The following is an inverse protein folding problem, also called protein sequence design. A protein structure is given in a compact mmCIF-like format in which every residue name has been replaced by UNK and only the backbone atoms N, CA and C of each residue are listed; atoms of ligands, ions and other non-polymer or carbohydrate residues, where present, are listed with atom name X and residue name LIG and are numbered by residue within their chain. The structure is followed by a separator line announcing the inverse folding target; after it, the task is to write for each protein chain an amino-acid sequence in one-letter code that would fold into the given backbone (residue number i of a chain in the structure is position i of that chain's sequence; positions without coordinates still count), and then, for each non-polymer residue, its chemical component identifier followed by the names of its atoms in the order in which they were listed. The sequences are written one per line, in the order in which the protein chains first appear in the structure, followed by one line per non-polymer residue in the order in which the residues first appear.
data_IF_284288128734
#
_entry.id   IF_284288128734
#
_cell.length_a   1.000
_cell.length_b   1.000
_cell.length_c   1.000
_cell.angle_alpha   90.00
_cell.angle_beta   90.00
_cell.angle_gamma   90.00
#
_symmetry.space_group_name_H-M   'P 1'
#
loop_
_entity.id
_entity.type
_entity.pdbx_description
1 polymer ?
#
# COMPACT_ATOMS: atom_id res chain seq x y z
N UNK A 1 14.34 32.48 -20.01
CA UNK A 1 14.61 31.16 -19.73
C UNK A 1 13.41 30.48 -18.61
N UNK A 2 12.48 31.44 -17.82
CA UNK A 2 11.74 30.97 -17.29
C UNK A 2 10.80 30.88 -17.86
N UNK A 3 9.91 31.36 -19.15
CA UNK A 3 9.12 31.25 -19.69
C UNK A 3 8.85 30.01 -20.61
N UNK A 4 10.52 29.56 -21.18
CA UNK A 4 10.53 28.58 -21.77
C UNK A 4 10.47 27.28 -21.42
N UNK A 5 10.88 27.03 -19.79
CA UNK A 5 10.64 26.47 -19.02
C UNK A 5 9.32 25.58 -18.55
N UNK A 6 8.33 26.55 -18.36
CA UNK A 6 6.84 26.63 -17.76
C UNK A 6 6.32 26.02 -19.61
N UNK A 7 6.48 26.77 -20.49
CA UNK A 7 6.54 26.57 -21.68
C UNK A 7 6.44 25.17 -22.05
N UNK A 8 7.61 24.54 -21.66
CA UNK A 8 7.97 23.06 -22.46
C UNK A 8 8.19 22.01 -21.01
N UNK A 9 7.61 22.84 -19.78
CA UNK A 9 6.46 21.93 -18.39
C UNK A 9 5.16 21.52 -19.06
N UNK A 10 4.34 22.71 -19.31
CA UNK A 10 3.00 22.53 -19.77
C UNK A 10 3.00 21.78 -21.27
N UNK A 11 3.76 21.62 -21.98
CA UNK A 11 3.64 21.07 -23.27
C UNK A 11 3.90 19.62 -22.88
N UNK A 12 4.85 19.44 -22.49
CA UNK A 12 4.95 17.99 -21.63
C UNK A 12 4.01 17.32 -20.65
N UNK A 13 3.26 18.25 -19.88
CA UNK A 13 2.17 17.84 -18.94
C UNK A 13 1.48 17.22 -19.73
N UNK A 14 0.34 18.46 -20.84
CA UNK A 14 -0.50 17.81 -22.22
C UNK A 14 -0.23 16.81 -23.17
N UNK A 15 0.79 16.58 -23.43
CA UNK A 15 1.50 15.22 -23.72
C UNK A 15 1.07 14.01 -22.88
N UNK A 16 1.83 13.95 -21.98
CA UNK A 16 1.57 12.96 -20.62
C UNK A 16 -0.21 12.61 -20.83
N UNK A 17 -0.66 14.09 -20.33
CA UNK A 17 -1.94 14.23 -20.19
C UNK A 17 -2.98 12.84 -21.12
N UNK A 18 -2.87 13.40 -22.65
CA UNK A 18 -3.11 13.01 -23.75
C UNK A 18 -2.86 11.30 -23.79
N UNK A 19 -1.99 11.13 -23.55
CA UNK A 19 -1.09 9.43 -23.39
C UNK A 19 -1.93 8.97 -22.31
N UNK A 20 -2.18 9.38 -21.22
CA UNK A 20 -2.91 8.67 -20.40
C UNK A 20 -4.81 8.99 -20.75
N UNK A 21 -5.04 9.27 -21.50
CA UNK A 21 -6.72 9.26 -21.53
C UNK A 21 -6.62 8.53 -22.72
N UNK A 22 -6.25 8.19 -23.44
CA UNK A 22 -5.92 7.38 -24.33
C UNK A 22 -6.07 6.22 -23.68
N UNK A 23 -4.98 5.61 -23.07
CA UNK A 23 -4.60 4.23 -22.44
C UNK A 23 -6.13 3.62 -21.60
N UNK A 24 -6.35 5.25 -21.03
CA UNK A 24 -7.92 5.03 -19.91
C UNK A 24 -8.58 4.77 -21.24
N UNK A 25 -8.90 4.91 -22.40
CA UNK A 25 -10.23 5.16 -23.21
C UNK A 25 -9.68 3.09 -24.39
N UNK A 26 -8.93 2.86 -24.31
CA UNK A 26 -8.09 1.59 -24.44
C UNK A 26 -8.52 0.83 -23.68
N UNK A 27 -8.42 0.68 -22.17
CA UNK A 27 -8.77 -0.13 -20.77
C UNK A 27 -7.41 -0.43 -20.67
N UNK A 28 -6.41 0.25 -21.37
CA UNK A 28 -4.97 -0.36 -20.97
C UNK A 28 -4.89 -0.27 -19.02
N UNK A 29 -5.51 0.17 -18.43
CA UNK A 29 -5.21 0.47 -16.70
C UNK A 29 -6.36 -0.90 -16.05
N UNK A 30 -7.03 -1.45 -16.71
CA UNK A 30 -8.17 -2.49 -16.60
C UNK A 30 -6.65 -3.35 -15.96
N UNK A 31 -6.76 -3.77 -15.12
CA UNK A 31 -6.20 -5.10 -14.00
C UNK A 31 -7.39 -5.77 -12.96
N UNK A 32 -7.42 -6.82 -13.33
CA UNK A 32 -8.03 -7.67 -12.50
C UNK A 32 -7.80 -7.63 -10.99
N UNK A 33 -6.94 -7.72 -10.23
CA UNK A 33 -6.51 -7.79 -9.37
C UNK A 33 -6.80 -6.07 -8.62
N UNK A 34 -7.03 -5.43 -9.17
CA UNK A 34 -7.44 -4.12 -8.71
C UNK A 34 -9.35 -4.02 -8.83
N UNK A 35 -9.68 -4.76 -9.73
CA UNK A 35 -11.10 -4.99 -9.67
C UNK A 35 -11.53 -5.58 -8.59
N UNK A 36 -11.12 -6.77 -8.53
CA UNK A 36 -11.29 -7.69 -7.24
C UNK A 36 -11.10 -7.01 -6.10
N UNK A 37 -10.74 -5.68 -5.31
CA UNK A 37 -10.05 -5.66 -4.73
C UNK A 37 -8.74 -6.35 -3.95
N UNK A 38 -7.93 -7.12 -4.41
CA UNK A 38 -7.09 -7.80 -4.06
C UNK A 38 -5.55 -7.11 -4.76
N UNK A 39 -5.04 -6.18 -4.83
CA UNK A 39 -4.25 -5.59 -5.14
C UNK A 39 -3.05 -5.93 -4.28
N UNK A 40 -3.54 -5.73 -2.48
CA UNK A 40 -2.38 -5.48 -1.40
C UNK A 40 -2.53 -6.68 -0.72
N UNK A 41 -3.68 -7.64 -1.06
CA UNK A 41 -4.05 -8.61 -0.42
C UNK A 41 -2.64 -9.92 -0.08
N UNK A 42 -1.59 -9.84 0.47
CA UNK A 42 -0.50 -10.87 1.19
C UNK A 42 -0.78 -12.23 0.96
N UNK A 43 -2.11 -12.81 1.49
CA UNK A 43 -2.34 -14.34 1.50
C UNK A 43 -2.62 -14.75 0.17
N UNK A 44 -4.08 -14.16 0.34
CA UNK A 44 -4.98 -14.48 -1.50
C UNK A 44 -4.66 -13.77 -2.96
N UNK A 45 -3.01 -13.18 -2.91
CA UNK A 45 -2.72 -12.77 -4.02
C UNK A 45 -1.71 -13.19 -4.35
N UNK A 46 -0.41 -12.22 -3.51
CA UNK A 46 0.88 -12.40 -3.62
C UNK A 46 1.71 -13.80 -3.16
N UNK A 47 0.60 -14.75 -2.19
CA UNK A 47 1.56 -15.69 -1.70
C UNK A 47 0.86 -16.77 -2.44
N UNK A 48 -0.09 -17.05 -3.24
CA UNK A 48 -1.10 -17.93 -3.51
C UNK A 48 -0.72 -17.90 -4.82
N UNK A 49 -0.54 -16.60 -5.55
CA UNK A 49 0.04 -16.52 -6.97
C UNK A 49 1.15 -16.83 -7.35
N UNK A 50 2.06 -16.81 -6.50
CA UNK A 50 3.63 -16.66 -6.71
C UNK A 50 3.75 -18.39 -6.43
N UNK A 51 2.92 -18.69 -5.50
CA UNK A 51 3.09 -20.17 -5.11
C UNK A 51 2.34 -21.39 -6.14
N UNK A 52 1.40 -21.02 -7.23
CA UNK A 52 1.12 -21.53 -8.02
C UNK A 52 1.68 -21.18 -9.12
N UNK A 53 2.65 -20.17 -9.70
CA UNK A 53 3.79 -19.90 -10.49
C UNK A 53 4.95 -21.12 -9.79
N UNK A 54 5.10 -21.03 -9.16
CA UNK A 54 6.78 -22.08 -8.41
C UNK A 54 6.31 -23.36 -8.39
N UNK A 55 4.87 -23.86 -8.47
CA UNK A 55 4.16 -25.20 -8.42
C UNK A 55 4.85 -25.92 -9.93
N UNK A 56 5.44 -26.53 -10.22
CA UNK A 56 5.32 -27.39 -11.36
C UNK A 56 4.57 -27.93 -12.04
N UNK A 57 3.55 -28.35 -10.71
CA UNK A 57 2.37 -29.35 -11.21
C UNK A 57 1.23 -27.76 -11.19
N UNK A 58 1.39 -26.64 -11.14
CA UNK A 58 0.20 -25.49 -11.78
C UNK A 58 -0.18 -25.87 -12.81
N UNK A 59 -1.31 -25.05 -12.71
CA UNK A 59 -2.60 -24.92 -13.95
C UNK A 59 -2.06 -24.14 -14.65
N UNK A 60 -0.86 -23.77 -14.94
CA UNK A 60 -0.26 -22.44 -15.55
C UNK A 60 0.49 -23.34 -16.88
N UNK A 61 0.27 -24.65 -16.75
CA UNK A 61 0.92 -25.99 -17.50
C UNK A 61 2.37 -25.25 -17.99
N UNK A 62 3.28 -24.69 -17.22
CA UNK A 62 4.56 -24.53 -17.56
C UNK A 62 5.41 -25.23 -17.21
N UNK A 63 5.22 -26.44 -16.45
CA UNK A 63 6.41 -27.26 -15.32
C UNK A 63 7.09 -26.48 -14.70
N UNK A 64 8.04 -26.80 -14.49
CA UNK A 64 9.49 -26.06 -13.58
C UNK A 64 9.76 -24.80 -14.27
N UNK A 65 9.58 -23.87 -15.35
CA UNK A 65 9.86 -22.85 -15.73
C UNK A 65 10.48 -21.75 -14.65
N UNK A 66 8.79 -21.64 -14.18
CA UNK A 66 9.15 -20.66 -13.19
C UNK A 66 9.88 -20.35 -12.41
N UNK A 67 9.67 -21.87 -11.79
CA UNK A 67 10.52 -22.21 -10.84
C UNK A 67 12.21 -22.32 -10.51
N UNK A 68 12.33 -22.66 -11.99
CA UNK A 68 13.81 -22.59 -12.28
C UNK A 68 14.37 -21.25 -12.35
N UNK A 69 13.70 -20.47 -13.08
CA UNK A 69 13.87 -19.15 -12.99
C UNK A 69 14.40 -18.28 -11.79
N UNK A 70 13.00 -18.54 -10.68
CA UNK A 70 12.95 -18.40 -9.45
C UNK A 70 14.69 -18.02 -8.54
N UNK A 71 14.70 -20.01 -8.86
CA UNK A 71 16.08 -19.75 -8.18
C UNK A 71 17.06 -19.27 -8.41
N UNK A 72 17.56 -19.08 -10.11
CA UNK A 72 18.52 -17.86 -10.87
C UNK A 72 18.55 -16.75 -10.39
N UNK A 73 17.32 -15.65 -10.06
CA UNK A 73 17.01 -14.79 -10.22
C UNK A 73 17.18 -14.11 -8.39
N UNK A 74 16.76 -15.12 -7.52
CA UNK A 74 17.04 -15.17 -5.97
C UNK A 74 18.62 -16.24 -5.78
N UNK A 75 19.13 -16.37 -6.70
CA UNK A 75 20.92 -16.75 -6.34
C UNK A 75 21.06 -17.59 -5.61
N UNK A 76 19.75 -18.76 -5.63
CA UNK A 76 19.67 -19.84 -4.96
C UNK A 76 19.97 -21.04 -5.62
N UNK A 77 20.56 -21.20 -6.89
CA UNK A 77 20.80 -22.40 -7.79
C UNK A 77 21.58 -23.47 -7.40
N UNK A 78 22.41 -22.75 -5.84
CA UNK A 78 23.26 -23.53 -5.21
C UNK A 78 23.06 -24.55 -3.83
N UNK A 79 21.93 -25.03 -4.12
CA UNK A 79 20.65 -25.18 -2.98
C UNK A 79 20.61 -26.34 -3.91
N UNK A 80 20.36 -26.63 -5.29
CA UNK A 80 20.49 -27.90 -6.06
C UNK A 80 18.92 -28.81 -6.00
N UNK A 81 17.94 -27.73 -5.99
CA UNK A 81 16.46 -28.39 -5.63
C UNK A 81 16.49 -28.96 -7.08
N UNK A 82 15.13 -30.45 -7.06
CA UNK A 82 14.76 -30.94 -7.49
C UNK A 82 13.43 -30.08 -8.54
N UNK A 83 13.93 -29.28 -9.27
CA UNK A 83 12.38 -28.33 -9.66
C UNK A 83 11.19 -29.53 -10.60
N UNK A 84 11.67 -30.45 -11.13
CA UNK A 84 10.63 -31.35 -11.97
C UNK A 84 10.02 -31.93 -10.56
N UNK A 85 9.80 -32.38 -9.64
CA UNK A 85 9.19 -32.46 -8.45
C UNK A 85 9.02 -32.35 -7.29
N UNK A 86 9.14 -30.98 -7.63
CA UNK A 86 9.12 -29.89 -6.04
C UNK A 86 7.72 -29.60 -5.48
N UNK A 87 7.65 -29.88 -4.59
CA UNK A 87 6.09 -29.55 -3.69
C UNK A 87 5.95 -28.00 -3.19
N UNK A 88 4.96 -27.42 -3.54
CA UNK A 88 4.77 -26.01 -3.05
C UNK A 88 3.54 -26.25 -2.29
N UNK A 89 3.34 -25.21 -1.39
CA UNK A 89 2.53 -25.07 -0.64
C UNK A 89 2.27 -23.86 0.32
N UNK A 90 1.11 -23.57 0.40
CA UNK A 90 0.65 -21.78 1.03
C UNK A 90 0.05 -21.93 2.58
N UNK A 91 0.80 -21.06 3.07
CA UNK A 91 -0.01 -21.02 4.57
C UNK A 91 -0.14 -22.05 5.88
N UNK A 92 1.32 -23.37 5.74
CA UNK A 92 1.68 -24.41 6.20
C UNK A 92 2.06 -23.47 7.77
N UNK A 93 1.09 -24.43 8.05
CA UNK A 93 0.97 -24.31 9.79
C UNK A 93 2.65 -25.06 10.22
N UNK A 94 3.12 -24.42 11.28
CA UNK A 94 4.28 -25.60 11.60
C UNK A 94 4.05 -25.51 13.55
N UNK A 95 2.89 -25.44 14.01
CA UNK A 95 2.28 -25.66 15.13
C UNK A 95 2.27 -24.21 15.64
N UNK A 96 1.45 -23.85 17.09
CA UNK A 96 1.22 -23.14 17.77
C UNK A 96 2.45 -22.08 18.40
N UNK A 97 2.30 -21.07 18.56
CA UNK A 97 3.18 -19.90 19.11
C UNK A 97 3.35 -20.10 20.11
N UNK A 98 4.51 -20.77 20.48
CA UNK A 98 5.30 -21.16 21.88
C UNK A 98 5.37 -20.08 22.73
N UNK A 99 5.75 -20.10 24.05
CA UNK A 99 5.86 -18.80 24.98
C UNK A 99 7.09 -17.79 24.69
N UNK A 100 8.44 -18.61 24.02
CA UNK A 100 9.43 -17.80 24.11
C UNK A 100 8.86 -17.60 22.70
N UNK A 101 8.25 -17.30 21.63
CA UNK A 101 7.75 -17.28 20.17
C UNK A 101 9.35 -17.70 19.34
N UNK A 102 10.11 -18.76 19.84
CA UNK A 102 11.26 -19.52 18.67
C UNK A 102 10.33 -20.61 18.21
N UNK A 103 9.75 -20.93 18.61
CA UNK A 103 8.96 -22.21 17.38
C UNK A 103 6.94 -21.29 17.19
N UNK A 104 6.60 -22.41 15.97
CA UNK A 104 5.44 -22.83 15.64
C UNK A 104 5.01 -21.41 14.93
N UNK A 105 4.15 -21.74 14.61
CA UNK A 105 3.42 -19.77 13.50
C UNK A 105 2.97 -20.55 12.04
N UNK A 106 2.55 -19.57 10.90
CA UNK A 106 2.43 -20.24 9.80
C UNK A 106 3.26 -20.10 8.52
N UNK A 107 4.11 -20.13 7.48
CA UNK A 107 4.53 -20.02 6.83
C UNK A 107 3.93 -19.69 5.18
N UNK A 108 4.28 -18.27 4.68
CA UNK A 108 3.27 -18.05 4.09
C UNK A 108 3.49 -19.05 2.37
N UNK A 109 4.93 -19.37 1.70
CA UNK A 109 5.02 -20.20 0.79
C UNK A 109 6.54 -21.21 1.47
N UNK A 110 6.33 -22.91 0.94
CA UNK A 110 7.21 -23.35 1.25
C UNK A 110 7.32 -24.41 -0.13
N UNK A 111 8.53 -24.51 -0.26
CA UNK A 111 8.99 -25.26 -1.53
C UNK A 111 9.90 -26.38 -1.50
N UNK A 112 9.30 -27.48 -1.41
CA UNK A 112 10.13 -28.82 -1.35
C UNK A 112 10.75 -29.79 -2.44
N UNK A 113 12.04 -30.03 -2.15
CA UNK A 113 11.78 -31.35 -2.95
C UNK A 113 12.46 -32.58 -1.94
N UNK A 114 12.36 -33.49 -3.18
CA UNK A 114 12.91 -34.98 -2.41
C UNK A 114 14.50 -35.24 -2.17
N UNK A 115 14.92 -35.14 -1.13
CA UNK A 115 16.34 -35.48 -0.42
C UNK A 115 16.67 -34.26 0.45
N UNK A 116 15.14 -33.60 0.76
CA UNK A 116 15.24 -33.15 2.24
C UNK A 116 15.81 -31.67 2.36
N UNK A 117 15.47 -30.97 1.15
CA UNK A 117 15.51 -29.61 0.70
C UNK A 117 14.79 -28.82 0.12
N UNK A 118 14.90 -27.39 0.86
CA UNK A 118 13.36 -26.66 1.30
C UNK A 118 13.75 -25.07 0.89
N UNK A 119 12.65 -24.07 0.52
CA UNK A 119 12.92 -23.17 0.36
C UNK A 119 11.78 -22.42 1.38
N UNK A 120 11.97 -21.82 2.37
CA UNK A 120 10.90 -21.06 2.76
C UNK A 120 11.24 -19.49 2.39
N UNK A 121 9.65 -19.06 1.91
CA UNK A 121 9.50 -17.59 1.65
C UNK A 121 8.64 -17.02 2.87
N UNK A 122 8.54 -15.71 3.50
CA UNK A 122 8.00 -14.96 3.97
C UNK A 122 7.51 -13.45 2.95
N UNK A 123 6.21 -13.14 3.11
CA UNK A 123 6.13 -12.69 2.21
C UNK A 123 5.18 -11.04 2.85
N UNK A 124 5.76 -10.33 2.61
CA UNK A 124 5.51 -8.58 3.19
C UNK A 124 4.94 -8.13 1.92
N UNK A 125 3.94 -7.40 1.90
CA UNK A 125 3.43 -6.24 1.10
C UNK A 125 3.06 -5.11 2.06
N UNK A 126 2.46 -4.82 3.04
CA UNK A 126 2.42 -3.79 4.10
C UNK A 126 2.17 -4.11 5.53
N UNK A 127 2.41 -6.03 5.62
CA UNK A 127 2.36 -6.12 7.08
C UNK A 127 3.52 -5.82 7.48
N UNK A 128 3.19 -5.16 8.75
CA UNK A 128 4.58 -5.75 9.87
C UNK A 128 5.42 -6.68 10.38
N UNK A 129 6.22 -7.20 10.95
CA UNK A 129 6.91 -7.94 11.24
C UNK A 129 6.64 -8.55 12.20
N UNK A 130 5.91 -10.28 12.54
CA UNK A 130 5.94 -10.72 14.00
C UNK A 130 6.92 -10.70 15.21
N UNK A 131 6.97 -10.89 16.35
CA UNK A 131 7.75 -11.01 16.98
C UNK A 131 8.45 -12.49 16.98
N UNK A 132 9.95 -12.80 16.35
CA UNK A 132 10.75 -13.62 16.45
C UNK A 132 10.17 -14.37 14.91
N UNK A 133 9.76 -13.74 14.37
CA UNK A 133 8.94 -14.72 13.05
C UNK A 133 10.33 -15.41 12.20
N UNK A 134 11.11 -14.84 11.40
CA UNK A 134 12.42 -15.63 10.44
C UNK A 134 12.94 -16.25 11.99
N UNK A 135 12.96 -16.22 13.33
CA UNK A 135 13.53 -17.17 14.17
C UNK A 135 12.73 -18.21 14.20
N UNK A 136 11.77 -18.26 14.20
CA UNK A 136 10.94 -19.49 14.21
C UNK A 136 10.37 -20.38 12.98
N UNK A 137 11.40 -19.67 11.84
CA UNK A 137 11.05 -20.29 10.39
C UNK A 137 12.15 -21.22 10.48
N UNK A 138 13.18 -19.99 10.79
CA UNK A 138 14.77 -21.01 11.12
C UNK A 138 14.72 -22.08 11.65
N UNK A 139 14.27 -22.34 13.03
CA UNK A 139 14.46 -23.46 13.65
C UNK A 139 13.72 -24.17 13.65
N UNK A 140 12.37 -23.79 12.38
CA UNK A 140 11.50 -25.02 11.70
C UNK A 140 12.34 -25.80 10.79
N UNK A 141 12.76 -24.78 9.81
CA UNK A 141 13.86 -25.21 8.38
C UNK A 141 14.93 -26.04 9.01
N UNK A 142 15.86 -25.61 10.42
CA UNK A 142 17.02 -26.46 10.46
C UNK A 142 16.63 -28.11 11.16
N UNK A 143 14.88 -27.77 11.71
CA UNK A 143 15.04 -29.15 12.07
C UNK A 143 14.23 -29.98 11.12
N UNK A 144 13.58 -29.58 9.86
CA UNK A 144 13.02 -30.43 9.00
C UNK A 144 13.58 -30.72 7.83
N UNK A 145 14.75 -29.63 7.48
CA UNK A 145 15.87 -30.12 6.42
C UNK A 145 17.47 -30.18 6.41
N UNK A 146 17.72 -30.93 5.66
CA UNK A 146 19.33 -30.95 5.57
C UNK A 146 20.05 -30.25 4.84
N UNK A 147 18.92 -29.36 3.80
CA UNK A 147 19.44 -27.91 3.13
C UNK A 147 18.69 -27.03 2.76
N UNK A 148 18.76 -25.71 3.27
CA UNK A 148 17.24 -24.97 2.60
C UNK A 148 18.10 -23.17 2.87
N UNK A 149 16.74 -22.68 2.07
CA UNK A 149 16.94 -21.28 2.16
C UNK A 149 15.75 -20.82 2.05
N UNK A 150 15.71 -19.67 3.19
CA UNK A 150 14.99 -18.89 4.11
C UNK A 150 14.83 -17.44 3.48
N UNK A 151 13.80 -17.11 2.74
CA UNK A 151 13.66 -15.85 2.05
C UNK A 151 12.72 -14.88 2.99
N UNK A 152 13.02 -13.50 2.67
CA UNK A 152 12.42 -12.47 3.04
C UNK A 152 12.07 -11.64 2.04
N UNK A 153 10.67 -11.81 1.41
CA UNK A 153 10.14 -10.99 0.29
C UNK A 153 9.74 -9.92 0.94
N UNK A 154 10.02 -8.74 0.23
CA UNK A 154 9.21 -7.48 0.07
C UNK A 154 8.58 -6.34 -1.09
N UNK A 155 8.20 -5.37 -0.80
CA UNK A 155 8.08 -4.62 -1.86
C UNK A 155 9.56 -3.81 -2.27
N UNK A 156 10.22 -3.41 -1.37
CA UNK A 156 10.96 -2.32 -1.36
C UNK A 156 12.38 -2.51 -0.70
N UNK A 157 11.62 -3.08 0.76
CA UNK A 157 12.62 -2.33 2.25
C UNK A 157 13.88 -3.19 2.08
N UNK A 158 13.96 -4.40 1.64
CA UNK A 158 15.40 -5.31 1.88
C UNK A 158 15.11 -5.92 3.11
N UNK A 159 15.78 -5.65 4.02
CA UNK A 159 15.62 -6.61 5.22
C UNK A 159 14.68 -6.66 6.27
N UNK A 160 14.86 -7.86 7.34
CA UNK A 160 13.27 -8.28 8.22
C UNK A 160 13.65 -7.49 9.15
N UNK A 161 12.70 -6.38 9.91
CA UNK A 161 13.26 -6.53 11.34
C UNK A 161 13.77 -7.03 12.56
N UNK A 162 14.40 -6.35 13.29
CA UNK A 162 15.51 -6.78 14.46
C UNK A 162 14.52 -7.98 15.20
N UNK A 163 13.31 -7.28 15.67
CA UNK A 163 12.29 -8.29 16.67
C UNK A 163 11.87 -9.42 15.78
N UNK A 164 11.76 -9.01 13.90
CA UNK A 164 11.49 -10.27 13.55
C UNK A 164 13.04 -11.70 13.59
N UNK A 165 13.89 -10.78 13.71
CA UNK A 165 15.60 -11.92 13.28
C UNK A 165 16.13 -12.14 14.69
N UNK A 166 15.61 -11.57 15.66
CA UNK A 166 16.39 -11.52 17.44
C UNK A 166 15.76 -12.66 17.95
N UNK A 167 16.12 -13.71 18.26
CA UNK A 167 16.17 -15.13 19.23
C UNK A 167 16.48 -14.65 20.48
N UNK A 168 16.37 -15.69 21.64
CA UNK A 168 17.06 -15.92 22.90
C UNK A 168 18.13 -16.06 22.78
N UNK A 169 18.86 -16.88 21.92
CA UNK A 169 20.29 -17.09 21.35
C UNK A 169 20.99 -17.01 19.80
N UNK A 170 20.33 -16.49 18.98
CA UNK A 170 20.51 -16.02 17.62
C UNK A 170 19.71 -14.81 17.39
N UNK A 171 20.74 -14.48 16.53
CA UNK A 171 20.37 -13.14 15.71
C UNK A 171 20.80 -13.22 13.93
N UNK A 172 20.11 -13.52 13.56
CA UNK A 172 19.87 -13.91 11.88
C UNK A 172 19.93 -12.55 11.20
N UNK A 173 21.11 -12.95 10.23
CA UNK A 173 22.03 -11.58 9.64
C UNK A 173 21.34 -11.89 8.00
N UNK A 174 21.05 -10.79 7.21
CA UNK A 174 20.78 -11.04 6.20
C UNK A 174 21.98 -11.34 4.81
N UNK A 175 22.09 -12.11 4.01
CA UNK A 175 22.94 -12.83 3.40
C UNK A 175 23.56 -13.67 4.02
N UNK A 176 23.50 -14.10 5.14
CA UNK A 176 23.50 -15.40 5.64
C UNK A 176 23.14 -16.40 6.03
N UNK A 177 21.93 -16.07 7.10
CA UNK A 177 20.82 -16.57 7.62
C UNK A 177 19.54 -16.66 6.70
N UNK A 178 19.42 -15.54 6.46
CA UNK A 178 18.29 -15.47 5.32
C UNK A 178 18.64 -14.51 4.16
N UNK A 179 18.06 -15.06 2.75
CA UNK A 179 18.04 -13.69 1.76
C UNK A 179 17.00 -12.96 1.80
N UNK A 180 17.46 -11.63 2.05
CA UNK A 180 16.46 -10.46 1.57
C UNK A 180 16.10 -10.59 -0.14
N UNK A 181 15.09 -10.57 -0.23
CA UNK A 181 14.34 -10.63 -1.71
C UNK A 181 13.34 -9.64 -1.90
N UNK A 182 13.30 -8.90 -3.42
CA UNK A 182 12.48 -7.75 -3.26
C UNK A 182 11.51 -7.76 -4.57
N UNK A 183 10.13 -7.39 -4.40
CA UNK A 183 9.27 -7.18 -5.22
C UNK A 183 9.83 -6.28 -6.97
N UNK A 184 10.22 -5.40 -6.07
CA UNK A 184 11.04 -4.06 -6.63
C UNK A 184 12.02 -4.27 -8.05
N UNK A 185 12.92 -5.44 -7.31
CA UNK A 185 13.64 -6.00 -8.45
C UNK A 185 13.83 -7.56 -8.71
N UNK A 186 14.44 -8.35 -7.78
CA UNK A 186 14.16 -9.66 -8.47
C UNK A 186 12.64 -10.31 -8.73
N UNK A 187 11.90 -9.94 -8.02
CA UNK A 187 10.76 -10.72 -8.13
C UNK A 187 10.34 -9.80 -9.94
N UNK A 188 9.95 -8.61 -9.83
CA UNK A 188 9.46 -8.64 -11.60
C UNK A 188 10.73 -8.63 -12.49
N UNK A 189 12.13 -8.82 -12.59
CA UNK A 189 12.55 -9.33 -13.06
C UNK A 189 12.98 -10.32 -13.55
N UNK A 190 12.55 -11.06 -13.14
CA UNK A 190 12.13 -12.74 -12.81
C UNK A 190 10.76 -13.00 -13.35
N UNK A 191 9.64 -12.35 -13.32
CA UNK A 191 8.62 -12.22 -13.81
C UNK A 191 8.51 -12.14 -15.36
N UNK A 192 9.44 -10.88 -16.08
CA UNK A 192 9.52 -10.32 -16.95
C UNK A 192 10.39 -11.30 -17.93
N UNK A 193 11.25 -11.36 -16.98
CA UNK A 193 12.05 -12.70 -18.19
C UNK A 193 10.94 -13.89 -18.59
N UNK A 194 10.62 -14.49 -17.30
CA UNK A 194 9.29 -15.42 -18.27
C UNK A 194 8.24 -15.07 -18.85
N UNK A 195 8.06 -14.25 -18.81
CA UNK A 195 6.46 -13.70 -19.87
C UNK A 195 7.66 -13.76 -21.01
N UNK A 196 8.75 -13.33 -21.29
CA UNK A 196 9.18 -12.98 -22.76
C UNK A 196 9.17 -14.86 -23.27
N UNK A 197 9.32 -15.79 -22.77
CA UNK A 197 9.37 -17.20 -22.86
C UNK A 197 7.96 -18.08 -23.03
N UNK A 198 6.93 -17.00 -22.25
CA UNK A 198 5.32 -17.57 -22.91
C UNK A 198 4.90 -16.93 -24.02
N UNK A 199 4.12 -18.19 -24.25
CA UNK A 199 3.03 -17.85 -25.48
C UNK A 199 2.31 -16.87 -25.27
N UNK A 200 2.28 -16.07 -25.87
CA UNK A 200 0.96 -14.85 -25.92
C UNK A 200 -0.74 -15.16 -26.09
N UNK A 201 -0.83 -16.30 -26.77
CA UNK A 201 -2.44 -16.75 -26.92
C UNK A 201 -2.36 -17.61 -25.48
N UNK A 202 -1.80 -18.10 -24.55
CA UNK A 202 -2.14 -18.79 -23.26
C UNK A 202 -2.56 -17.75 -22.18
N UNK A 203 -3.67 -18.35 -21.36
CA UNK A 203 -3.99 -17.78 -20.52
C UNK A 203 -3.44 -16.96 -19.31
N UNK A 204 -2.27 -17.94 -18.66
CA UNK A 204 -1.27 -17.72 -18.31
C UNK A 204 -0.08 -16.48 -18.69
N UNK A 205 -0.12 -16.21 -19.30
CA UNK A 205 0.63 -14.77 -20.35
C UNK A 205 -0.20 -13.54 -20.03
N UNK A 206 -1.18 -13.45 -20.51
CA UNK A 206 -2.33 -11.99 -20.06
C UNK A 206 -2.48 -12.21 -18.39
N UNK A 207 -2.47 -13.17 -17.71
CA UNK A 207 -2.57 -13.01 -16.30
C UNK A 207 -1.34 -12.28 -15.62
N UNK A 208 -0.42 -12.83 -16.37
CA UNK A 208 1.23 -13.20 -15.75
C UNK A 208 1.66 -11.35 -15.88
N UNK A 209 0.98 -11.01 -17.04
CA UNK A 209 1.18 -9.34 -17.74
C UNK A 209 0.50 -8.05 -16.82
N UNK A 210 -0.78 -9.12 -16.21
CA UNK A 210 -1.60 -7.83 -15.36
C UNK A 210 -1.00 -7.92 -14.08
N UNK A 211 -0.80 -8.99 -13.64
CA UNK A 211 0.33 -9.18 -12.38
C UNK A 211 1.71 -8.36 -12.33
N UNK A 212 2.51 -8.23 -12.89
CA UNK A 212 3.42 -7.77 -13.56
C UNK A 212 3.42 -6.16 -13.10
N UNK A 213 2.09 -5.79 -14.22
CA UNK A 213 1.39 -4.33 -13.83
C UNK A 213 1.13 -4.08 -12.50
N UNK A 214 0.24 -4.67 -11.86
CA UNK A 214 0.10 -4.90 -10.66
C UNK A 214 1.52 -4.32 -10.08
N UNK A 215 2.58 -5.00 -9.83
CA UNK A 215 3.67 -5.27 -9.13
C UNK A 215 4.31 -3.67 -9.85
N UNK A 216 4.87 -3.44 -10.69
CA UNK A 216 4.98 -2.11 -11.07
C UNK A 216 4.56 -0.99 -10.66
N UNK A 217 3.00 -1.05 -10.13
CA UNK A 217 2.17 -0.05 -9.69
C UNK A 217 2.42 0.15 -8.02
N UNK A 218 2.32 -0.95 -7.55
CA UNK A 218 2.56 -0.99 -6.29
C UNK A 218 4.61 -0.78 -5.56
N UNK A 219 5.35 -1.37 -6.68
CA UNK A 219 6.93 -0.61 -6.48
C UNK A 219 6.96 0.86 -7.24
N UNK A 220 6.11 1.38 -7.65
CA UNK A 220 6.44 2.30 -8.10
C UNK A 220 7.38 2.87 -9.45
N UNK A 221 7.50 1.70 -10.28
CA UNK A 221 7.79 1.72 -11.38
C UNK A 221 6.82 1.58 -12.62
N UNK A 222 5.61 1.61 -12.81
CA UNK A 222 5.10 1.96 -14.24
C UNK A 222 5.92 3.18 -14.67
N UNK A 223 6.42 2.63 -15.94
CA UNK A 223 6.82 2.93 -17.27
C UNK A 223 5.85 3.76 -17.88
N UNK A 224 5.22 4.98 -16.93
CA UNK A 224 4.59 6.38 -17.57
C UNK A 224 5.83 7.15 -18.22
N UNK A 225 6.10 6.90 -19.77
CA UNK A 225 6.62 8.20 -20.20
C UNK A 225 6.24 9.28 -19.40
N UNK A 226 7.40 9.58 -18.15
CA UNK A 226 7.72 10.79 -17.24
C UNK A 226 7.93 11.47 -18.07
N UNK A 227 7.27 12.55 -19.48
CA UNK A 227 7.74 13.54 -19.96
C UNK A 227 7.75 14.88 -19.69
N UNK A 228 7.67 14.76 -18.03
CA UNK A 228 7.21 15.94 -17.65
C UNK A 228 8.79 15.69 -16.47
N UNK A 229 9.14 14.79 -15.95
CA UNK A 229 10.36 14.44 -15.11
C UNK A 229 11.49 14.60 -16.84
N UNK A 230 11.65 13.99 -17.58
CA UNK A 230 12.67 14.40 -18.59
C UNK A 230 12.45 15.46 -18.76
N UNK A 231 11.74 16.65 -18.78
CA UNK A 231 11.92 18.34 -18.86
C UNK A 231 12.55 18.77 -17.99
N UNK A 232 12.23 18.35 -16.40
CA UNK A 232 12.60 18.39 -14.87
C UNK A 232 14.37 18.11 -15.17
N UNK A 233 14.65 17.15 -15.92
CA UNK A 233 16.36 16.56 -16.01
C UNK A 233 16.96 17.29 -17.24
N UNK A 234 16.47 18.16 -17.72
CA UNK A 234 17.23 18.80 -18.67
C UNK A 234 18.65 19.89 -18.00
N UNK A 235 19.72 19.58 -18.57
CA UNK A 235 20.57 20.82 -18.11
C UNK A 235 20.13 22.04 -17.72
N UNK A 236 19.15 22.62 -18.34
CA UNK A 236 18.58 24.19 -18.82
C UNK A 236 17.66 24.42 -18.01
N UNK A 237 17.21 23.52 -17.44
CA UNK A 237 15.99 23.51 -16.53
C UNK A 237 16.38 23.22 -15.17
N UNK A 238 17.19 22.89 -14.31
CA UNK A 238 18.37 22.54 -13.22
C UNK A 238 17.46 23.52 -12.15
N UNK A 239 17.82 24.92 -12.95
CA UNK A 239 17.69 26.27 -11.37
C UNK A 239 16.29 26.11 -11.21
N UNK A 240 15.59 26.20 -12.29
CA UNK A 240 14.00 26.67 -12.35
C UNK A 240 13.33 25.20 -11.28
N UNK A 241 13.97 24.12 -11.63
CA UNK A 241 13.87 22.53 -10.86
C UNK A 241 13.77 22.79 -9.66
N UNK A 242 15.02 23.22 -9.57
CA UNK A 242 15.43 23.32 -8.05
C UNK A 242 14.87 24.13 -7.40
N UNK A 243 14.32 25.39 -7.87
CA UNK A 243 13.19 26.54 -6.85
C UNK A 243 11.98 26.35 -6.98
N UNK A 244 11.12 25.36 -7.62
CA UNK A 244 10.06 24.73 -7.33
C UNK A 244 9.89 23.19 -6.73
N UNK A 245 11.17 22.66 -6.36
CA UNK A 245 11.18 21.72 -5.54
C UNK A 245 11.12 22.27 -4.03
N UNK A 246 12.14 23.57 -3.90
CA UNK A 246 12.37 23.74 -2.26
C UNK A 246 11.05 24.47 -2.07
N UNK A 247 10.55 25.38 -2.85
CA UNK A 247 8.87 25.24 -2.68
C UNK A 247 7.98 24.65 -2.35
N UNK A 248 7.85 23.47 -2.13
CA UNK A 248 6.70 22.19 -2.56
C UNK A 248 6.07 22.21 -1.62
N UNK A 249 6.90 22.35 -0.24
CA UNK A 249 6.09 22.42 1.18
C UNK A 249 5.24 23.09 1.53
N UNK A 250 6.26 24.36 1.30
CA UNK A 250 5.33 25.95 1.32
C UNK A 250 4.01 26.26 0.43
N UNK A 251 4.15 25.56 -0.73
CA UNK A 251 3.01 25.37 -1.35
C UNK A 251 1.57 24.15 -0.93
N UNK A 252 2.19 23.22 -0.79
CA UNK A 252 1.30 22.44 0.14
C UNK A 252 0.54 23.16 1.59
N UNK A 253 1.20 23.81 2.11
CA UNK A 253 0.82 24.66 3.39
C UNK A 253 -0.19 25.65 2.46
N UNK A 254 0.25 26.58 1.99
CA UNK A 254 -0.28 27.35 0.99
C UNK A 254 -2.12 26.92 0.73
N UNK A 255 -1.93 25.73 -0.08
CA UNK A 255 -3.12 25.09 -0.84
C UNK A 255 -3.92 24.54 0.05
N UNK A 256 -3.47 23.99 1.33
CA UNK A 256 -4.25 23.26 2.97
C UNK A 256 -4.77 24.53 3.07
N UNK A 257 -4.15 26.06 3.74
CA UNK A 257 -4.77 26.77 3.78
C UNK A 257 -5.93 27.38 3.33
N UNK A 258 -5.48 27.26 2.57
CA UNK A 258 -6.90 28.08 1.32
C UNK A 258 -7.99 27.36 1.24
N UNK A 259 -7.98 25.90 1.19
CA UNK A 259 -8.77 25.11 1.61
C UNK A 259 -9.89 25.14 2.59
N UNK A 260 -8.62 24.81 3.95
CA UNK A 260 -9.42 24.62 5.09
C UNK A 260 -9.74 26.37 5.27
N UNK A 261 -9.59 27.25 5.00
CA UNK A 261 -10.40 28.46 5.36
C UNK A 261 -12.00 28.50 4.60
N UNK A 262 -11.95 28.07 3.49
CA UNK A 262 -12.95 27.94 2.82
C UNK A 262 -13.94 27.05 3.57
N UNK A 263 -13.59 25.86 3.41
CA UNK A 263 -14.37 24.79 4.93
C UNK A 263 -15.05 25.76 6.20
N UNK A 264 -13.88 26.72 6.68
CA UNK A 264 -13.85 27.31 8.04
C UNK A 264 -15.29 28.83 8.14
N UNK A 265 -14.81 28.97 6.54
CA UNK A 265 -16.52 30.05 6.41
C UNK A 265 -17.84 29.75 6.49
N UNK A 266 -17.65 28.22 5.76
CA UNK A 266 -19.04 27.84 5.42
C UNK A 266 -19.58 27.21 6.98
N UNK A 267 -18.40 26.62 7.95
CA UNK A 267 -18.93 25.96 9.01
C UNK A 267 -19.25 26.95 9.81
N UNK A 268 -18.27 28.02 10.14
CA UNK A 268 -18.73 29.42 10.81
C UNK A 268 -20.46 29.96 10.66
N UNK A 269 -20.76 29.71 9.00
CA UNK A 269 -21.85 30.23 9.14
C UNK A 269 -23.13 29.29 9.70
N UNK A 270 -22.89 28.13 9.91
CA UNK A 270 -23.41 27.47 10.69
C UNK A 270 -23.75 27.70 11.98
N UNK A 271 -22.56 28.50 12.86
CA UNK A 271 -22.50 29.04 14.01
C UNK A 271 -21.39 28.13 14.77
N UNK A 272 -21.19 27.24 14.09
CA UNK A 272 -19.90 26.60 14.44
C UNK A 272 -18.31 26.35 14.55
N UNK A 273 -17.75 25.77 14.65
CA UNK A 273 -15.81 26.79 14.73
C UNK A 273 -14.95 25.10 14.27
N UNK A 274 -14.39 25.42 12.91
CA UNK A 274 -13.49 25.03 12.62
C UNK A 274 -11.76 24.93 13.37
N UNK A 275 -11.62 24.05 13.50
CA UNK A 275 -9.77 24.80 13.76
C UNK A 275 -8.94 23.72 12.96
N UNK A 276 -8.28 24.13 12.24
CA UNK A 276 -6.77 23.21 10.97
C UNK A 276 -5.61 22.76 12.36
N UNK A 277 -5.58 21.44 12.51
CA UNK A 277 -4.63 20.95 13.16
C UNK A 277 -3.52 20.82 12.25
N UNK A 278 -3.47 20.82 11.64
CA UNK A 278 -2.02 20.53 10.27
C UNK A 278 -3.26 19.96 9.08
N UNK A 279 -1.99 20.03 7.99
CA UNK A 279 -2.27 19.47 6.68
C UNK A 279 -2.79 17.93 6.81
N UNK A 280 -4.06 17.63 6.65
CA UNK A 280 -4.51 16.28 6.27
C UNK A 280 -6.01 16.24 7.86
N UNK A 281 -5.86 17.09 8.86
CA UNK A 281 -6.53 16.88 10.19
C UNK A 281 -7.30 18.19 10.43
N UNK A 282 -8.27 18.19 10.46
CA UNK A 282 -9.54 18.93 10.55
C UNK A 282 -10.44 18.42 11.62
N UNK A 283 -10.86 19.78 13.03
CA UNK A 283 -11.88 19.23 14.28
C UNK A 283 -12.93 20.61 13.91
N UNK A 284 -14.10 20.21 13.96
CA UNK A 284 -15.22 21.02 14.34
C UNK A 284 -15.71 20.61 15.29
N UNK A 285 -16.27 21.69 15.90
CA UNK A 285 -16.80 21.83 17.11
C UNK A 285 -18.30 22.84 17.08
N UNK A 286 -19.36 22.23 17.67
CA UNK A 286 -20.44 23.20 17.74
C UNK A 286 -20.22 24.42 18.71
N UNK A 287 -19.61 24.83 19.46
CA UNK A 287 -19.59 25.71 20.36
C UNK A 287 -18.07 25.89 21.27
N UNK A 288 -17.30 26.45 21.79
CA UNK A 288 -16.49 26.47 22.63
C UNK A 288 -16.24 25.55 23.61
N UNK A 289 -17.29 25.23 24.27
CA UNK A 289 -17.30 24.68 25.32
C UNK A 289 -17.95 22.68 24.96
N UNK A 290 -17.60 21.93 23.86
CA UNK A 290 -18.03 21.32 23.33
C UNK A 290 -16.85 20.10 23.70
N UNK A 291 -18.44 19.17 24.02
CA UNK A 291 -17.15 17.53 25.10
C UNK A 291 -16.73 16.65 23.97
N UNK A 292 -17.12 16.91 22.85
CA UNK A 292 -17.32 15.97 21.51
C UNK A 292 -16.22 16.91 20.57
N UNK A 293 -16.25 16.68 19.43
CA UNK A 293 -16.04 17.42 17.95
C UNK A 293 -16.09 16.13 16.99
N UNK A 294 -16.09 16.53 15.77
CA UNK A 294 -16.10 16.21 14.26
C UNK A 294 -14.21 15.92 13.99
N UNK A 295 -13.97 15.00 13.63
CA UNK A 295 -12.35 15.05 13.17
C UNK A 295 -12.78 14.32 11.82
N UNK A 296 -11.52 14.84 11.05
CA UNK A 296 -11.68 14.66 9.41
C UNK A 296 -10.44 14.55 9.61
N UNK A 297 -9.45 13.27 9.60
CA UNK A 297 -8.19 12.52 8.95
C UNK A 297 -8.18 11.29 8.47
N UNK A 298 -7.09 10.84 8.83
CA UNK A 298 -6.50 9.15 7.65
C UNK A 298 -6.87 8.51 8.95
N UNK A 299 -7.16 7.26 8.52
CA UNK A 299 -7.29 5.72 9.23
C UNK A 299 -7.09 4.69 8.04
N UNK A 300 -6.07 3.63 8.65
CA UNK A 300 -5.81 2.81 7.21
C UNK A 300 -6.24 1.97 6.25
N UNK A 301 -7.65 2.61 5.91
CA UNK A 301 -8.46 2.04 4.89
C UNK A 301 -8.90 3.44 4.14
N UNK A 302 -8.60 4.46 4.70
CA UNK A 302 -8.85 6.22 3.85
C UNK A 302 -9.20 6.81 5.06
N UNK A 303 -9.71 8.42 4.31
CA UNK A 303 -9.79 9.13 4.72
C UNK A 303 -11.76 9.06 5.90
N UNK A 304 -11.43 9.18 7.02
CA UNK A 304 -12.80 8.86 7.80
C UNK A 304 -13.18 10.12 8.13
N UNK A 305 -14.39 10.30 8.53
CA UNK A 305 -14.74 11.44 9.42
C UNK A 305 -15.63 10.97 10.46
N UNK A 306 -15.69 11.21 11.57
CA UNK A 306 -15.61 10.53 12.86
C UNK A 306 -16.10 11.46 14.30
N UNK A 307 -16.86 11.01 15.48
CA UNK A 307 -16.67 12.10 16.87
C UNK A 307 -15.54 11.55 17.57
N UNK A 308 -15.24 12.65 17.97
CA UNK A 308 -13.51 12.23 18.94
C UNK A 308 -13.40 13.18 19.96
N UNK A 309 -13.46 12.91 20.91
CA UNK A 309 -12.96 13.43 22.46
C UNK A 309 -11.23 13.60 22.51
N UNK A 310 -11.41 15.03 23.62
CA UNK A 310 -9.69 14.81 24.33
C UNK A 310 -10.15 14.48 25.88
N UNK A 311 -11.48 13.48 26.07
CA UNK A 311 -11.13 13.32 27.17
C UNK A 311 -11.62 11.24 26.96
N UNK A 312 -11.93 10.67 27.93
CA UNK A 312 -11.81 9.20 27.49
C UNK A 312 -13.44 8.64 27.99
N UNK A 313 -13.99 9.67 27.80
CA UNK A 313 -15.86 9.29 28.15
C UNK A 313 -16.21 9.02 26.27
N UNK A 314 -16.56 8.11 26.38
CA UNK A 314 -17.56 7.65 25.37
C UNK A 314 -19.27 8.75 25.64
N UNK A 315 -19.65 8.62 24.18
CA UNK A 315 -21.06 9.54 24.41
C UNK A 315 -22.20 8.54 24.73
N UNK A 316 -23.16 8.72 25.16
CA UNK A 316 -24.19 7.39 25.61
C UNK A 316 -24.57 6.87 24.37
N UNK A 317 -25.28 7.70 23.84
CA UNK A 317 -25.89 7.36 22.48
C UNK A 317 -25.11 6.98 20.50
N UNK A 318 -25.47 5.95 20.56
CA UNK A 318 -25.04 6.11 18.70
C UNK A 318 -25.62 6.92 17.78
N UNK A 319 -24.73 7.23 16.84
CA UNK A 319 -25.30 8.06 15.66
C UNK A 319 -26.04 7.21 14.47
N UNK A 320 -26.85 6.81 14.11
CA UNK A 320 -27.11 6.40 13.47
C UNK A 320 -26.75 6.52 11.64
N UNK A 321 -25.84 7.54 11.57
CA UNK A 321 -24.68 7.82 10.24
C UNK A 321 -23.52 7.50 10.67
N UNK A 322 -23.27 6.75 11.93
CA UNK A 322 -21.71 6.60 12.09
C UNK A 322 -21.76 4.80 12.60
N UNK A 323 -20.45 4.56 11.72
CA UNK A 323 -20.30 2.61 12.56
C UNK A 323 -20.17 3.20 13.89
N UNK A 324 -20.09 2.39 15.28
CA UNK A 324 -19.93 2.68 15.98
C UNK A 324 -19.23 1.48 16.88
N UNK A 325 -17.56 1.52 17.15
CA UNK A 325 -16.77 -0.24 17.31
C UNK A 325 -17.16 -0.27 18.91
N UNK A 326 -16.96 -1.45 19.14
CA UNK A 326 -17.35 -1.95 20.37
C UNK A 326 -16.29 -1.62 21.60
N UNK A 327 -15.39 -1.26 20.81
CA UNK A 327 -14.20 -0.67 21.79
C UNK A 327 -13.01 0.69 21.45
N UNK A 328 -12.58 1.28 21.72
CA UNK A 328 -12.01 2.23 21.30
C UNK A 328 -12.09 3.14 20.50
N UNK A 329 -11.38 4.57 20.18
CA UNK A 329 -11.49 5.96 19.75
C UNK A 329 -11.50 5.37 17.97
N UNK A 330 -11.91 6.42 16.89
CA UNK A 330 -13.21 6.93 16.90
C UNK A 330 -14.20 6.72 17.56
N UNK A 331 -15.06 7.29 18.73
CA UNK A 331 -16.39 6.49 19.23
C UNK A 331 -17.65 6.12 18.04
N UNK A 332 -17.76 7.43 16.89
CA UNK A 332 -18.30 6.38 16.18
C UNK A 332 -17.40 7.25 14.24
N UNK A 333 -17.49 6.25 13.46
CA UNK A 333 -17.02 7.13 12.47
C UNK A 333 -17.23 6.21 11.00
N UNK A 334 -17.59 7.18 10.01
CA UNK A 334 -17.38 6.58 8.91
C UNK A 334 -16.42 6.84 7.52
N UNK A 335 -16.12 6.03 6.61
CA UNK A 335 -15.43 6.52 5.67
C UNK A 335 -15.81 7.46 4.72
N UNK A 336 -15.42 8.44 3.81
CA UNK A 336 -15.77 9.92 3.11
C UNK A 336 -16.65 8.25 1.63
N UNK A 337 -17.23 8.74 1.41
CA UNK A 337 -17.37 8.47 -0.08
C UNK A 337 -16.37 7.67 -1.24
N UNK A 338 -16.60 6.76 -1.87
CA UNK A 338 -15.68 5.88 -2.90
C UNK A 338 -14.88 7.15 -3.51
N UNK A 339 -15.42 8.55 -4.10
CA UNK A 339 -14.80 9.80 -4.78
C UNK A 339 -14.10 9.92 -4.07
N UNK A 340 -13.71 10.60 -2.85
CA UNK A 340 -13.46 11.22 -1.43
C UNK A 340 -12.34 10.96 -0.42
N UNK A 341 -12.66 8.99 -0.68
CA UNK A 341 -12.12 7.97 0.45
C UNK A 341 -10.50 8.04 0.72
N UNK A 342 -9.46 8.09 -0.40
CA UNK A 342 -8.54 8.65 -0.73
C UNK A 342 -7.81 9.73 -0.40
N UNK A 343 -8.74 10.74 0.10
CA UNK A 343 -8.39 12.11 -0.25
C UNK A 343 -6.79 12.52 0.79
N UNK A 344 -7.01 11.54 2.19
CA UNK A 344 -5.67 11.30 2.67
C UNK A 344 -5.05 9.95 2.52
N UNK A 345 -3.74 9.80 2.67
CA UNK A 345 -2.46 11.13 3.44
C UNK A 345 -2.64 11.86 1.98
N UNK A 346 -2.02 13.02 2.11
CA UNK A 346 -1.74 14.21 1.32
C UNK A 346 -0.16 14.12 1.71
N UNK A 347 0.03 12.96 1.36
CA UNK A 347 1.75 12.61 0.99
C UNK A 347 1.42 11.96 -0.66
N UNK A 348 0.58 11.31 -1.13
CA UNK A 348 0.14 11.12 -2.24
C UNK A 348 -0.21 12.56 -3.10
N UNK A 349 0.56 12.28 -3.97
CA UNK A 349 0.33 13.77 -5.13
C UNK A 349 -1.00 13.40 -5.46
N UNK A 350 -1.50 12.58 -5.81
CA UNK A 350 -2.96 12.55 -6.64
C UNK A 350 -3.83 12.77 -5.59
N UNK A 351 -3.83 12.97 -4.25
CA UNK A 351 -5.09 13.41 -3.45
C UNK A 351 -5.02 15.04 -3.27
N UNK A 352 -3.92 15.59 -3.58
CA UNK A 352 -4.28 16.86 -4.25
C UNK A 352 -4.81 17.70 -4.88
N UNK A 353 -5.20 16.93 -6.32
CA UNK A 353 -6.42 16.96 -6.80
C UNK A 353 -7.46 17.77 -6.47
N UNK A 354 -8.39 17.35 -5.59
CA UNK A 354 -9.14 17.22 -5.04
C UNK A 354 -9.34 18.52 -4.57
N UNK A 355 -8.22 19.27 -4.22
CA UNK A 355 -7.95 20.80 -3.99
C UNK A 355 -7.10 21.42 -4.94
N UNK A 356 -7.67 21.33 -6.50
CA UNK A 356 -7.20 22.15 -7.03
C UNK A 356 -8.48 23.53 -7.35
N UNK A 357 -8.38 24.69 -7.73
CA UNK A 357 -9.31 25.49 -7.30
C UNK A 357 -10.43 25.26 -8.44
N UNK A 358 -10.87 24.56 -9.68
CA UNK A 358 -11.91 23.79 -10.07
C UNK A 358 -12.42 23.02 -9.16
N UNK A 359 -11.91 21.90 -8.35
CA UNK A 359 -12.63 21.17 -8.01
C UNK A 359 -12.70 21.48 -6.25
N UNK A 360 -12.28 22.09 -5.56
CA UNK A 360 -12.14 22.05 -3.99
C UNK A 360 -13.67 22.63 -3.42
N UNK A 361 -14.11 23.50 -4.21
CA UNK A 361 -15.70 23.88 -3.73
C UNK A 361 -16.11 22.80 -3.86
N UNK A 362 -16.85 21.78 -4.61
CA UNK A 362 -17.75 21.12 -4.47
C UNK A 362 -17.17 19.68 -3.44
N UNK A 363 -15.96 19.37 -3.52
CA UNK A 363 -15.37 18.78 -2.54
C UNK A 363 -15.75 19.82 -0.96
N UNK A 364 -15.23 20.76 -0.58
CA UNK A 364 -16.06 21.53 0.65
C UNK A 364 -17.66 21.56 0.76
N UNK A 365 -18.48 21.57 -0.38
CA UNK A 365 -19.95 21.50 -0.36
C UNK A 365 -20.32 19.47 0.27
N UNK A 366 -19.22 19.11 -0.58
CA UNK A 366 -19.58 17.65 -0.17
C UNK A 366 -18.91 17.34 1.84
N UNK A 367 -18.24 17.59 1.74
CA UNK A 367 -17.94 17.80 3.32
C UNK A 367 -18.84 18.48 4.65
N UNK A 368 -19.45 19.85 4.08
CA UNK A 368 -20.21 20.54 4.52
C UNK A 368 -21.24 19.19 4.76
N UNK A 369 -21.72 18.78 3.74
CA UNK A 369 -23.01 17.76 3.90
C UNK A 369 -23.10 16.93 4.94
N UNK A 370 -21.64 16.32 5.22
CA UNK A 370 -21.20 15.43 5.69
C UNK A 370 -21.60 16.05 7.42
N UNK A 371 -20.65 16.76 7.26
CA UNK A 371 -20.18 17.74 9.13
C UNK A 371 -21.88 17.83 9.03
N UNK A 372 -23.26 18.80 8.76
CA UNK A 372 -24.26 18.56 8.94
C UNK A 372 -25.27 17.46 9.01
N UNK A 373 -24.66 16.64 8.43
CA UNK A 373 -25.38 15.52 8.79
C UNK A 373 -25.05 14.69 9.92
N UNK A 374 -23.79 14.37 10.51
CA UNK A 374 -23.40 14.52 11.54
C UNK A 374 -23.48 15.38 13.38
N UNK A 375 -23.62 16.34 12.79
CA UNK A 375 -23.90 17.61 13.93
C UNK A 375 -25.42 17.49 14.51
N UNK A 376 -26.19 17.55 13.16
CA UNK A 376 -27.71 17.34 13.61
C UNK A 376 -28.42 15.98 14.08
N UNK A 377 -27.57 15.09 14.10
CA UNK A 377 -27.64 13.32 14.68
C UNK A 377 -27.36 13.87 15.83
N UNK A 378 -25.89 14.55 16.05
CA UNK A 378 -25.43 14.48 17.62
C UNK A 378 -26.35 15.36 18.56
N UNK A 379 -26.84 16.43 18.07
CA UNK A 379 -27.72 17.37 18.66
C UNK A 379 -29.08 16.75 19.02
N UNK A 380 -29.85 15.88 18.13
CA UNK A 380 -30.60 15.44 18.31
C UNK A 380 -30.49 14.26 19.35
N UNK A 381 -29.41 13.59 19.78
CA UNK A 381 -28.86 12.75 20.20
C UNK A 381 -28.51 13.07 21.88
N UNK A 382 -28.38 14.83 21.67
CA UNK A 382 -27.93 15.07 23.00
C UNK A 382 -26.49 14.96 23.29
N UNK A 383 -25.68 14.82 22.52
CA UNK A 383 -24.54 15.11 22.39
C UNK A 383 -23.93 16.66 22.08
N UNK A 384 -22.91 16.86 23.06
CA UNK A 384 -22.20 18.04 22.83
C UNK A 384 -21.12 18.29 22.51
N UNK A 385 -21.35 18.27 21.15
CA UNK A 385 -20.21 18.49 19.79
C UNK A 385 -19.42 19.75 19.56
#
# INVERSE_FOLDING_TARGET
MIENFFHDLFAAYEQQKRYHDERVKNGDYFNVFNVLGLSTNETRTHSAFLAELLNPYGSHGMGDLFLKRFLTYTHIEDLHLDTQNAYVEVERSIGEIDEDYEHGGRIDIIVESTGGKGIIIENKIYAVDQPKQLVRYHNYAESTYGDYRLLYLSLDKGEASIDSTRGNNVQLVAGEDYLSVTYRNEILTWLCDCLEELPQNKVVFIILKQYIDLLKQLTYQMEENNIVLDVLKKEENWACTLEVLKNADSWKEEVWNEFANILKERVNSCGWILRNNGIGDLSIYSNENAEFYINITKAGGGTFIGIKSDTPQSPKDCLPCLSWPEEGWPFGWKFLDREYRHFLPLSDWNSWEYLFPYKRQDFANYLMQEITTIMNDAIKAGINT
#
